data_IF_478560932016
#
_entry.id   IF_478560932016
#
_cell.length_a   1.000
_cell.length_b   1.000
_cell.length_c   1.000
_cell.angle_alpha   90.00
_cell.angle_beta   90.00
_cell.angle_gamma   90.00
#
_symmetry.space_group_name_H-M   'P 1'
#
loop_
_entity.id
_entity.type
_entity.pdbx_description
1 polymer ?
#
# COMPACT_ATOMS: atom_id res chain seq x y z
N UNK A 1 16.02 37.58 52.28
CA UNK A 1 15.95 36.17 52.35
C UNK A 1 15.62 36.11 50.47
N UNK A 2 17.06 35.80 49.79
CA UNK A 2 17.04 35.55 48.79
C UNK A 2 16.18 34.06 48.51
N UNK A 3 15.36 33.45 47.27
CA UNK A 3 15.14 32.46 46.85
C UNK A 3 16.23 31.72 45.82
N UNK A 4 16.74 30.60 46.48
CA UNK A 4 17.72 30.11 45.49
C UNK A 4 17.48 29.39 43.95
N UNK A 5 17.93 30.19 43.08
CA UNK A 5 17.79 30.13 41.61
C UNK A 5 17.74 28.70 41.12
N UNK A 6 17.17 27.80 40.88
CA UNK A 6 17.32 26.36 40.19
C UNK A 6 17.65 26.84 38.80
N UNK A 7 18.94 26.54 38.85
CA UNK A 7 19.49 26.23 37.08
C UNK A 7 18.98 24.88 36.39
N UNK A 8 18.08 25.00 35.42
CA UNK A 8 17.79 23.94 34.91
C UNK A 8 18.89 23.12 33.66
N UNK A 9 19.42 22.63 34.67
CA UNK A 9 20.60 21.51 33.39
C UNK A 9 20.10 21.19 32.28
N UNK A 10 20.79 20.99 31.28
CA UNK A 10 20.61 20.23 29.80
C UNK A 10 19.53 19.22 30.40
N UNK A 11 18.86 18.44 29.32
CA UNK A 11 17.93 17.61 29.50
C UNK A 11 18.63 16.20 29.26
N UNK A 12 19.10 15.28 30.32
CA UNK A 12 19.32 14.21 30.56
C UNK A 12 18.30 12.78 29.15
N UNK A 13 17.33 13.47 29.00
CA UNK A 13 16.50 12.60 28.30
C UNK A 13 15.68 13.19 27.00
N UNK A 14 14.86 13.25 26.01
CA UNK A 14 13.56 13.85 25.47
C UNK A 14 12.65 12.94 24.98
N UNK A 15 11.40 12.71 25.21
CA UNK A 15 10.40 11.92 24.77
C UNK A 15 9.63 12.99 23.49
N UNK A 16 9.28 11.97 23.24
CA UNK A 16 8.14 12.80 21.62
C UNK A 16 6.78 12.24 22.54
N UNK A 17 5.45 13.30 22.77
CA UNK A 17 4.44 12.81 23.31
C UNK A 17 3.43 12.58 22.52
N UNK A 18 3.26 12.88 21.04
CA UNK A 18 2.91 12.91 20.26
C UNK A 18 2.69 10.88 19.60
N UNK A 19 2.28 10.25 19.26
CA UNK A 19 1.46 8.72 18.61
C UNK A 19 2.89 8.10 18.70
N UNK A 20 2.63 7.21 18.94
CA UNK A 20 4.37 6.44 19.07
C UNK A 20 4.25 5.85 17.71
N UNK A 21 3.57 6.30 16.96
CA UNK A 21 4.35 5.76 15.28
C UNK A 21 3.57 6.97 14.34
N UNK A 22 4.31 7.27 13.30
CA UNK A 22 3.80 8.06 12.49
C UNK A 22 2.61 7.48 11.41
N UNK A 23 2.56 5.91 11.79
CA UNK A 23 1.70 5.48 10.26
C UNK A 23 0.54 5.95 10.52
N UNK A 24 0.38 6.33 8.95
CA UNK A 24 -1.37 7.11 8.34
C UNK A 24 -2.31 5.95 8.76
N UNK A 25 -3.35 6.17 8.99
CA UNK A 25 -4.38 4.96 9.14
C UNK A 25 -5.19 4.23 7.73
N UNK A 26 -4.88 2.91 7.32
CA UNK A 26 -5.02 2.15 6.22
C UNK A 26 -6.54 1.42 6.18
N UNK A 27 -6.95 1.57 4.98
CA UNK A 27 -8.16 0.69 5.07
C UNK A 27 -7.96 -0.82 5.61
N UNK A 28 -9.26 -1.29 5.88
CA UNK A 28 -9.72 -2.44 6.50
C UNK A 28 -9.50 -3.78 4.91
N UNK A 29 -9.62 -3.35 4.02
CA UNK A 29 -9.47 -4.58 2.71
C UNK A 29 -7.77 -4.95 2.49
N UNK A 30 -6.99 -4.29 3.38
CA UNK A 30 -5.28 -4.15 2.90
C UNK A 30 -4.91 -5.35 3.75
N UNK A 31 -4.43 -6.80 3.36
CA UNK A 31 -4.21 -8.12 4.58
C UNK A 31 -3.75 -7.22 5.43
N UNK A 32 -3.83 -7.62 6.63
CA UNK A 32 -3.55 -7.81 8.10
C UNK A 32 -1.72 -7.78 8.16
N UNK A 33 -1.55 -8.69 7.85
CA UNK A 33 0.71 -9.10 7.96
C UNK A 33 1.15 -8.05 7.30
N UNK A 34 0.65 -6.97 6.35
CA UNK A 34 1.48 -5.75 5.73
C UNK A 34 1.43 -4.62 6.47
N UNK A 35 -0.45 -4.31 6.93
CA UNK A 35 -0.77 -3.55 7.78
C UNK A 35 0.39 -3.32 9.00
N UNK A 36 0.19 -4.52 10.09
CA UNK A 36 1.17 -4.95 10.84
C UNK A 36 2.52 -4.36 10.70
N UNK A 37 3.35 -4.61 9.25
CA UNK A 37 4.52 -4.99 9.23
C UNK A 37 4.72 -3.27 9.05
N UNK A 38 4.05 -2.51 8.37
CA UNK A 38 4.06 -1.37 8.07
C UNK A 38 4.02 -0.33 9.47
N UNK A 39 3.00 -0.07 10.33
CA UNK A 39 2.75 0.16 11.71
C UNK A 39 3.95 -0.31 12.74
N UNK A 40 4.02 -1.22 12.65
CA UNK A 40 5.57 -1.54 12.67
C UNK A 40 7.00 -0.97 12.70
N UNK A 41 7.37 -1.01 11.70
CA UNK A 41 7.80 -0.25 10.66
C UNK A 41 8.11 1.33 11.43
N UNK A 42 6.80 2.24 11.13
CA UNK A 42 6.88 3.81 11.32
C UNK A 42 7.11 3.82 13.39
N UNK A 43 6.56 2.82 13.65
CA UNK A 43 6.82 2.85 14.88
C UNK A 43 8.35 2.39 16.19
N UNK A 44 9.13 2.47 15.00
CA UNK A 44 10.56 1.75 15.65
C UNK A 44 11.36 2.79 14.26
N UNK A 45 10.94 3.54 13.64
CA UNK A 45 11.73 3.99 12.55
C UNK A 45 12.69 5.03 13.17
N UNK A 46 12.27 5.68 14.78
CA UNK A 46 13.65 6.62 15.56
C UNK A 46 13.83 5.90 15.92
N UNK A 47 13.74 4.75 16.50
CA UNK A 47 14.34 3.77 17.63
C UNK A 47 15.61 3.10 16.95
N UNK A 48 15.16 2.73 15.62
CA UNK A 48 16.33 1.48 14.79
C UNK A 48 15.81 2.10 13.62
N UNK A 49 16.54 2.99 12.34
CA UNK A 49 16.45 2.80 11.15
C UNK A 49 16.63 1.62 10.25
N UNK A 50 17.55 0.60 11.10
CA UNK A 50 17.93 -1.14 10.90
C UNK A 50 16.50 -1.84 11.06
N UNK A 51 15.71 -1.94 11.79
CA UNK A 51 14.94 -2.79 12.14
C UNK A 51 13.79 -2.27 11.42
N UNK A 52 13.64 -0.58 11.36
CA UNK A 52 12.40 0.04 10.44
C UNK A 52 12.38 -0.39 9.17
N UNK A 53 13.81 -0.69 8.40
CA UNK A 53 14.04 -0.69 7.22
C UNK A 53 13.87 -2.67 6.65
N UNK A 54 14.13 -2.98 8.33
CA UNK A 54 13.79 -4.64 7.81
C UNK A 54 12.10 -4.77 7.38
N UNK A 55 11.74 -4.27 8.57
CA UNK A 55 10.10 -4.11 8.65
C UNK A 55 9.84 -3.88 7.29
N UNK A 56 10.29 -2.41 6.95
CA UNK A 56 9.59 -2.17 5.54
C UNK A 56 9.82 -3.41 4.33
N UNK A 57 11.41 -3.39 4.60
CA UNK A 57 11.17 -4.89 3.55
C UNK A 57 10.18 -5.95 3.37
N UNK A 58 10.02 -6.14 4.71
CA UNK A 58 9.41 -7.23 4.44
C UNK A 58 7.34 -7.00 4.66
N UNK A 59 7.48 -6.00 4.35
CA UNK A 59 6.09 -5.52 3.97
C UNK A 59 5.99 -4.74 2.73
N UNK A 60 6.71 -4.76 1.54
CA UNK A 60 7.08 -4.60 0.67
C UNK A 60 6.84 -5.74 -0.05
N UNK A 61 7.89 -7.26 0.79
CA UNK A 61 7.61 -8.44 -0.09
C UNK A 61 5.99 -8.86 0.08
N UNK A 62 5.42 -8.40 1.15
CA UNK A 62 3.83 -8.83 1.55
C UNK A 62 3.34 -8.32 0.59
N UNK A 63 3.48 -6.90 -0.38
CA UNK A 63 2.91 -6.87 -1.32
C UNK A 63 2.60 -6.88 -2.60
N UNK A 64 4.63 -7.04 -2.47
CA UNK A 64 4.34 -8.02 -4.00
C UNK A 64 3.78 -9.00 -4.53
N UNK A 65 3.62 -9.82 -3.18
CA UNK A 65 2.72 -11.01 -3.20
C UNK A 65 1.49 -11.21 -3.49
N UNK A 66 1.18 -10.20 -2.19
CA UNK A 66 -0.63 -10.07 -2.40
C UNK A 66 -1.08 -9.36 -3.56
N UNK A 67 -0.70 -8.33 -4.45
CA UNK A 67 -1.11 -7.72 -4.98
C UNK A 67 -0.56 -8.02 -6.88
N UNK A 68 0.99 -8.74 -7.02
CA UNK A 68 1.44 -9.04 -8.21
C UNK A 68 1.38 -10.36 -8.20
N UNK A 69 0.61 -10.81 -7.26
CA UNK A 69 1.07 -12.72 -7.31
C UNK A 69 2.37 -13.38 -7.22
N UNK A 70 3.78 -12.70 -7.32
CA UNK A 70 5.01 -12.94 -7.40
C UNK A 70 5.61 -13.83 -5.74
N UNK A 71 5.53 -14.90 -6.30
CA UNK A 71 6.35 -15.94 -5.27
C UNK A 71 7.78 -16.09 -5.50
N UNK A 72 8.72 -15.36 -4.86
CA UNK A 72 10.15 -15.31 -4.84
C UNK A 72 11.10 -15.59 -3.64
N UNK A 73 11.72 -16.01 -3.38
CA UNK A 73 12.76 -16.29 -2.30
C UNK A 73 12.82 -15.35 -1.68
N UNK A 74 13.31 -13.87 -2.20
CA UNK A 74 14.37 -12.69 -1.71
C UNK A 74 13.49 -11.84 -2.14
N UNK A 75 13.42 -10.44 -1.88
CA UNK A 75 12.77 -9.32 -2.43
C UNK A 75 13.36 -9.20 -3.37
N UNK A 76 15.10 -8.96 -3.82
CA UNK A 76 15.40 -8.66 -5.09
C UNK A 76 14.95 -9.67 -5.70
N UNK A 77 14.43 -10.91 -6.09
CA UNK A 77 13.95 -11.54 -7.11
C UNK A 77 13.03 -11.74 -7.46
N UNK A 78 11.64 -10.77 -6.38
CA UNK A 78 9.99 -10.31 -6.65
C UNK A 78 10.55 -9.35 -7.39
N UNK A 79 11.53 -8.20 -6.90
CA UNK A 79 11.58 -7.46 -7.71
C UNK A 79 11.79 -7.39 -9.37
N UNK A 80 13.40 -8.04 -9.12
CA UNK A 80 13.47 -8.44 -10.41
C UNK A 80 12.42 -9.16 -11.67
N UNK A 81 11.67 -9.93 -11.25
CA UNK A 81 10.52 -10.37 -11.69
C UNK A 81 9.40 -9.43 -12.24
N UNK A 82 8.99 -8.53 -10.64
CA UNK A 82 8.13 -7.67 -11.43
C UNK A 82 8.40 -6.57 -12.69
N UNK A 83 9.51 -6.43 -12.63
CA UNK A 83 10.22 -5.44 -13.67
C UNK A 83 10.17 -5.75 -15.30
N UNK A 84 10.54 -7.38 -15.34
CA UNK A 84 10.15 -7.81 -16.13
C UNK A 84 9.05 -8.29 -16.83
N UNK A 85 7.76 -7.74 -15.63
CA UNK A 85 6.25 -8.22 -16.16
C UNK A 85 5.86 -7.26 -16.75
N UNK A 86 6.55 -6.44 -15.99
CA UNK A 86 5.88 -4.36 -16.32
C UNK A 86 6.62 -4.05 -18.29
N UNK A 87 7.94 -4.66 -18.12
CA UNK A 87 8.73 -4.49 -19.57
C UNK A 87 8.48 -5.40 -20.65
N UNK A 88 7.33 -6.70 -20.14
CA UNK A 88 6.51 -7.74 -21.18
C UNK A 88 4.85 -7.35 -21.12
N UNK A 89 4.55 -6.34 -20.65
CA UNK A 89 3.31 -5.47 -20.54
C UNK A 89 2.50 -6.77 -19.64
N UNK A 90 2.68 -7.62 -18.91
CA UNK A 90 2.29 -8.54 -18.26
C UNK A 90 1.52 -8.40 -16.53
N UNK A 91 2.01 -7.09 -16.30
CA UNK A 91 2.09 -6.40 -14.87
C UNK A 91 0.93 -6.55 -14.17
N UNK A 92 -0.09 -6.85 -12.92
CA UNK A 92 -1.24 -6.49 -12.56
C UNK A 92 -1.36 -5.20 -13.15
N UNK A 93 -2.75 -4.62 -13.32
CA UNK A 93 -3.37 -3.68 -13.40
C UNK A 93 -3.38 -2.50 -12.68
N UNK A 94 -2.44 -1.95 -12.56
CA UNK A 94 -2.21 -0.44 -11.49
C UNK A 94 -0.81 -0.55 -11.24
N UNK A 95 0.18 -1.15 -11.02
CA UNK A 95 1.58 -1.41 -11.59
C UNK A 95 1.91 -0.43 -12.45
N UNK A 96 2.37 0.68 -12.26
CA UNK A 96 2.91 1.59 -13.60
C UNK A 96 4.66 1.75 -13.95
N UNK A 97 4.86 2.22 -14.44
CA UNK A 97 6.03 2.15 -14.65
C UNK A 97 7.04 3.23 -13.81
N UNK A 98 5.81 4.25 -13.48
CA UNK A 98 6.62 5.64 -12.63
C UNK A 98 6.62 5.10 -10.97
N UNK A 99 5.78 3.56 -11.05
CA UNK A 99 5.51 3.39 -9.80
C UNK A 99 6.90 2.20 -9.46
N UNK A 100 7.43 1.07 -10.70
CA UNK A 100 8.27 0.42 -10.72
C UNK A 100 9.74 1.35 -10.47
N UNK A 101 10.09 2.37 -11.02
CA UNK A 101 10.83 3.90 -11.22
C UNK A 101 10.88 3.96 -9.54
N UNK A 102 10.21 3.95 -8.90
CA UNK A 102 9.97 4.31 -7.13
C UNK A 102 10.74 3.39 -6.79
N UNK A 103 10.27 1.91 -6.92
CA UNK A 103 10.69 0.84 -6.33
C UNK A 103 12.47 0.52 -6.91
N UNK A 104 12.70 0.50 -8.00
CA UNK A 104 13.98 0.76 -8.09
C UNK A 104 15.31 1.52 -7.86
N UNK A 105 14.41 2.80 -7.70
CA UNK A 105 15.22 4.20 -6.55
C UNK A 105 15.30 3.82 -5.41
N UNK A 106 14.42 3.25 -4.75
CA UNK A 106 14.53 2.55 -3.51
C UNK A 106 15.98 1.60 -2.94
N UNK A 107 15.83 0.79 -4.05
CA UNK A 107 16.32 -0.58 -4.26
C UNK A 107 18.00 0.16 -4.37
N UNK A 108 17.91 0.76 -4.98
CA UNK A 108 19.28 1.90 -5.54
C UNK A 108 20.02 2.91 -4.38
N UNK A 109 19.29 3.23 -3.61
CA UNK A 109 19.92 3.88 -2.62
C UNK A 109 20.85 2.70 -1.74
N UNK A 110 21.85 3.03 -1.97
CA UNK A 110 23.35 2.59 -1.13
C UNK A 110 23.31 2.23 -0.15
N UNK A 111 23.53 1.02 0.11
CA UNK A 111 23.31 0.12 1.58
C UNK A 111 22.18 -0.67 1.41
N UNK A 112 20.69 -0.03 1.20
CA UNK A 112 19.68 -0.93 1.37
C UNK A 112 19.11 -1.79 0.14
N UNK A 113 20.32 -1.74 -1.55
CA UNK A 113 20.00 -2.68 -2.07
C UNK A 113 20.95 -4.34 -2.04
N UNK A 114 21.81 -3.46 -1.28
CA UNK A 114 22.77 -4.98 -0.66
C UNK A 114 22.38 -6.06 0.47
N UNK A 115 21.37 -5.06 1.39
CA UNK A 115 20.37 -5.53 2.52
C UNK A 115 19.00 -6.77 2.10
N UNK A 116 19.08 -6.72 0.67
CA UNK A 116 18.31 -7.19 0.01
C UNK A 116 18.50 -8.33 -0.91
N UNK A 117 19.82 -8.49 -1.20
CA UNK A 117 20.05 -9.12 -2.06
C UNK A 117 20.93 -11.10 -1.25
N UNK A 118 21.34 -10.84 -0.12
CA UNK A 118 21.99 -12.10 0.75
C UNK A 118 21.04 -12.10 2.55
N UNK A 119 20.75 -13.56 2.64
CA UNK A 119 20.60 -13.14 4.11
C UNK A 119 21.60 -12.94 5.22
N UNK A 120 20.78 -11.83 5.58
CA UNK A 120 20.75 -11.29 7.12
C UNK A 120 22.52 -11.31 7.86
N UNK A 121 23.24 -11.97 6.92
CA UNK A 121 24.71 -11.55 7.86
C UNK A 121 25.69 -10.35 7.24
N UNK A 122 25.15 -9.49 6.57
CA UNK A 122 25.91 -8.25 6.50
C UNK A 122 24.68 -7.23 7.35
N UNK A 123 25.14 -6.64 8.63
CA UNK A 123 24.72 -5.76 9.20
C UNK A 123 25.59 -4.52 9.04
N UNK A 124 25.20 -3.91 7.80
CA UNK A 124 25.59 -2.62 7.38
C UNK A 124 24.53 -2.09 7.35
N UNK A 125 24.81 -0.68 7.93
CA UNK A 125 24.03 0.28 8.87
C UNK A 125 23.41 0.63 7.79
N UNK A 126 21.53 1.11 8.29
CA UNK A 126 20.77 1.87 7.72
C UNK A 126 20.39 3.01 8.01
N UNK A 127 20.62 4.20 7.18
CA UNK A 127 20.78 5.29 7.59
C UNK A 127 18.77 6.24 8.42
N UNK A 128 18.77 6.72 8.95
CA UNK A 128 17.28 7.32 8.99
C UNK A 128 16.70 7.72 7.40
N UNK A 129 17.29 8.57 7.02
CA UNK A 129 16.47 8.98 5.81
C UNK A 129 16.15 7.37 4.45
N UNK A 130 16.98 6.59 4.71
CA UNK A 130 16.85 5.46 4.08
C UNK A 130 15.51 4.67 4.46
N UNK A 131 15.55 4.45 5.54
CA UNK A 131 14.31 3.95 6.21
C UNK A 131 12.84 4.58 6.01
N UNK A 132 13.47 5.93 6.27
CA UNK A 132 12.08 7.21 5.95
C UNK A 132 11.31 6.77 4.14
N UNK A 133 12.48 6.85 3.60
CA UNK A 133 12.39 6.50 1.88
C UNK A 133 11.62 5.36 1.94
N UNK A 134 11.91 4.34 2.40
CA UNK A 134 11.25 2.98 2.36
C UNK A 134 9.77 3.16 2.90
N UNK A 135 9.62 3.42 3.87
CA UNK A 135 8.18 4.13 4.41
C UNK A 135 7.09 4.46 3.55
N UNK A 136 8.11 5.65 3.24
CA UNK A 136 7.04 6.76 2.17
C UNK A 136 7.02 5.62 0.79
N UNK A 137 7.94 4.91 0.17
CA UNK A 137 7.63 3.73 -1.10
C UNK A 137 6.38 3.58 -0.54
N UNK A 138 6.11 2.53 0.46
CA UNK A 138 5.06 1.64 0.97
C UNK A 138 3.54 2.87 1.12
N UNK A 139 4.03 3.89 1.42
CA UNK A 139 2.44 4.65 1.46
C UNK A 139 1.79 5.08 -0.09
N UNK A 140 3.20 5.34 -0.37
CA UNK A 140 2.50 5.21 -2.35
C UNK A 140 2.09 4.19 -2.86
N UNK A 141 2.94 3.11 -2.49
CA UNK A 141 1.58 1.43 -3.15
C UNK A 141 1.10 1.47 -2.47
N UNK A 142 0.73 1.95 -1.42
CA UNK A 142 -1.13 1.59 -0.34
C UNK A 142 -1.71 2.12 -1.33
N UNK A 143 -1.62 3.85 -1.49
CA UNK A 143 -2.46 4.61 -2.49
C UNK A 143 -2.93 4.09 -3.62
N UNK A 144 -1.87 3.38 -4.15
CA UNK A 144 -1.65 2.93 -5.89
C UNK A 144 -2.22 2.08 -5.83
N UNK A 145 -2.13 0.78 -5.64
CA UNK A 145 -2.28 -0.14 -5.72
C UNK A 145 -3.65 -1.14 -4.94
N UNK A 146 -4.11 -0.45 -3.65
CA UNK A 146 -4.76 -0.82 -2.58
C UNK A 146 -6.00 0.17 -3.08
N UNK A 147 -5.86 1.54 -2.62
CA UNK A 147 -7.24 2.00 -2.45
C UNK A 147 -7.47 2.79 -3.86
N UNK A 148 -6.45 3.39 -5.14
CA UNK A 148 -6.97 3.47 -6.34
C UNK A 148 -7.55 2.17 -6.91
N UNK A 149 -7.01 1.16 -6.84
CA UNK A 149 -7.66 -0.21 -7.16
C UNK A 149 -9.54 -0.26 -6.69
N UNK A 150 -9.74 -0.04 -5.43
CA UNK A 150 -10.82 -0.36 -4.87
C UNK A 150 -11.38 0.84 -5.32
N UNK A 151 -11.06 1.92 -5.32
CA UNK A 151 -11.99 3.19 -6.03
C UNK A 151 -12.65 3.22 -7.23
N UNK A 152 -11.53 2.43 -8.45
CA UNK A 152 -11.92 2.17 -9.57
C UNK A 152 -13.06 0.82 -9.84
N UNK A 153 -12.76 0.12 -9.03
CA UNK A 153 -13.64 -1.53 -9.07
C UNK A 153 -15.21 -0.89 -8.25
N UNK A 154 -15.30 -0.17 -7.59
CA UNK A 154 -16.19 0.59 -7.33
C UNK A 154 -16.98 1.19 -8.07
N UNK A 155 -16.42 2.19 -8.25
CA UNK A 155 -17.02 3.41 -9.25
C UNK A 155 -17.42 2.55 -10.89
N UNK A 156 -16.77 1.62 -11.31
CA UNK A 156 -17.15 0.91 -12.50
C UNK A 156 -18.36 -0.25 -12.28
N UNK A 157 -18.54 -0.75 -10.52
CA UNK A 157 -19.88 -1.54 -10.00
C UNK A 157 -20.90 -0.21 -9.86
N UNK A 158 -20.52 0.48 -9.35
CA UNK A 158 -21.46 1.92 -9.56
C UNK A 158 -22.27 1.71 -11.21
N UNK A 159 -21.47 2.58 -11.66
CA UNK A 159 -21.90 2.35 -13.19
C UNK A 159 -22.44 1.63 -14.12
N UNK A 160 -22.25 0.00 -13.64
CA UNK A 160 -23.01 -1.26 -14.75
C UNK A 160 -24.64 -1.00 -13.45
N UNK A 161 -24.71 -0.78 -12.25
CA UNK A 161 -25.98 -0.95 -11.53
C UNK A 161 -26.55 0.36 -12.18
N UNK A 162 -26.39 1.05 -12.15
CA UNK A 162 -26.99 2.53 -12.96
C UNK A 162 -27.46 2.53 -13.97
N UNK A 163 -26.55 1.04 -14.94
CA UNK A 163 -26.90 0.85 -16.45
C UNK A 163 -27.85 0.21 -16.75
N UNK A 164 -27.75 -1.22 -15.53
CA UNK A 164 -28.43 -2.00 -15.77
C UNK A 164 -29.96 -1.53 -15.20
N UNK A 165 -30.24 -0.31 -14.50
CA UNK A 165 -31.68 -0.25 -13.42
C UNK A 165 -32.17 0.62 -15.23
N UNK A 166 -31.10 1.62 -15.99
CA UNK A 166 -32.25 2.30 -16.99
C UNK A 166 -32.66 1.36 -17.58
N UNK A 167 -31.60 0.03 -18.03
CA UNK A 167 -32.56 -1.01 -19.29
C UNK A 167 -34.02 -1.84 -18.75
N UNK A 168 -33.67 -2.15 -17.54
CA UNK A 168 -34.67 -2.44 -16.88
C UNK A 168 -36.06 -2.01 -16.68
N UNK A 169 -35.66 -0.57 -16.67
CA UNK A 169 -37.03 0.32 -16.66
C UNK A 169 -37.15 0.77 -18.41
N UNK A 170 -36.50 0.72 -19.48
CA UNK A 170 -37.00 1.07 -20.87
C UNK A 170 -37.57 -0.75 -20.82
N UNK A 171 -37.38 -1.74 -20.38
CA UNK A 171 -37.66 -3.09 -20.76
C UNK A 171 -39.46 -2.83 -20.47
N UNK A 172 -39.45 -2.17 -19.25
CA UNK A 172 -40.70 -2.58 -18.32
C UNK A 172 -41.85 -1.19 -19.27
N UNK A 173 -41.57 -0.49 -19.97
CA UNK A 173 -41.76 0.82 -20.46
C UNK A 173 -42.35 0.13 -21.88
N UNK A 174 -41.49 -0.89 -22.28
CA UNK A 174 -41.80 -1.12 -23.76
C UNK A 174 -42.95 -2.31 -24.10
N UNK A 175 -43.65 -2.94 -22.54
CA UNK A 175 -44.32 -3.68 -23.03
C UNK A 175 -45.44 -3.34 -23.60
N UNK A 176 -46.08 -4.27 -24.45
CA UNK A 176 -47.23 -4.09 -25.34
C UNK A 176 -48.66 -4.05 -24.54
N UNK A 177 -49.50 -3.31 -24.92
CA UNK A 177 -50.78 -2.81 -23.72
C UNK A 177 -51.35 -4.57 -24.03
N UNK A 178 -52.07 -5.04 -22.83
CA UNK A 178 -52.52 -6.25 -22.90
C UNK A 178 -53.51 -6.60 -23.91
N UNK A 179 -53.77 -7.34 -24.59
CA UNK A 179 -54.21 -7.74 -26.10
C UNK A 179 -55.94 -7.78 -25.52
N UNK A 180 -56.82 -7.22 -25.64
CA UNK A 180 -58.42 -7.38 -25.14
C UNK A 180 -58.65 -8.53 -26.34
N UNK A 181 -58.24 -9.58 -26.21
CA UNK A 181 -58.74 -10.67 -26.74
C UNK A 181 -59.87 -11.74 -25.02
N UNK A 182 -61.11 -11.10 -24.83
CA UNK A 182 -62.30 -11.90 -24.46
C UNK A 182 -63.43 -11.12 -23.86
N UNK A 183 -64.38 -10.90 -24.98
CA UNK A 183 -65.91 -10.44 -24.91
C UNK A 183 -66.37 -10.86 -26.03
N UNK A 184 -66.52 -11.62 -27.03
CA UNK A 184 -67.06 -12.37 -27.89
C UNK A 184 -67.46 -13.66 -27.31
N UNK A 185 -69.01 -14.56 -26.82
CA UNK A 185 -69.31 -15.67 -26.27
C UNK A 185 -70.65 -15.53 -25.54
N UNK A 186 -71.84 -14.60 -26.20
CA UNK A 186 -73.33 -14.93 -25.42
C UNK A 186 -74.54 -13.94 -25.56
#
# INVERSE_FOLDING_TARGET
>A
MEFGRYLTGEPLHSWSLLPESSAKPQPDYIPEPILKDYREACGVQDRSANASATLSRRCLQGMIRDFCGIEKRTLKEQIDHLKEMVAKGNAPRGVSHDTMEGIDTVREFGNIGAHMAKDINLMIDVEPGEAQALIRLIEILFEEWYVARHQRDRNLKELDVMASEKKAVTEKSELPPPDDQQAAES
#
